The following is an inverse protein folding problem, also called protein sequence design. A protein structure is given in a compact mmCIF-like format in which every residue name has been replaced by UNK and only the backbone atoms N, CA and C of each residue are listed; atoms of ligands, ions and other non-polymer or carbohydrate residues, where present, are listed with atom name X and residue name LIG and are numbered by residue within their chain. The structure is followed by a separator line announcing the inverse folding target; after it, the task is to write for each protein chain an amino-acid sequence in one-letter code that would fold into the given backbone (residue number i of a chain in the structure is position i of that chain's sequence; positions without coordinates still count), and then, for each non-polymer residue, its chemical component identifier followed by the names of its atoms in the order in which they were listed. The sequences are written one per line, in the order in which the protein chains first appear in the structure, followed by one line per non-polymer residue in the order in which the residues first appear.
data_IF_220248402359
#
_entry.id   IF_220248402359
#
_cell.length_a   1.000
_cell.length_b   1.000
_cell.length_c   1.000
_cell.angle_alpha   90.00
_cell.angle_beta   90.00
_cell.angle_gamma   90.00
#
_symmetry.space_group_name_H-M   'P 1'
#
loop_
_entity.id
_entity.type
_entity.pdbx_description
1 polymer ?
#
# COMPACT_ATOMS: atom_id res chain seq x y z
N UNK A 1 5.89 -13.22 15.11
CA UNK A 1 4.53 -12.94 15.99
C UNK A 1 3.92 -12.42 15.07
N UNK A 2 2.61 -13.35 14.34
CA UNK A 2 1.46 -12.87 13.60
C UNK A 2 0.45 -12.27 14.12
N UNK A 3 0.75 -10.96 13.17
CA UNK A 3 -0.46 -10.33 14.19
C UNK A 3 -2.43 -10.11 13.66
N UNK A 4 -2.12 -11.46 12.33
CA UNK A 4 -3.51 -11.12 12.09
C UNK A 4 -3.76 -12.91 11.58
N UNK A 5 -5.15 -13.33 12.10
CA UNK A 5 -5.68 -15.07 11.31
C UNK A 5 -4.77 -15.28 10.50
N UNK A 6 -4.30 -16.57 10.17
CA UNK A 6 -3.43 -17.10 9.72
C UNK A 6 -4.39 -17.46 8.18
N UNK A 7 -5.92 -17.81 8.41
CA UNK A 7 -6.89 -17.94 7.17
C UNK A 7 -8.05 -17.62 8.26
N UNK A 8 -9.32 -17.42 7.33
CA UNK A 8 -10.28 -18.01 7.72
C UNK A 8 -11.33 -16.44 7.28
N UNK A 9 -12.38 -16.60 7.75
CA UNK A 9 -13.81 -15.76 7.09
C UNK A 9 -13.90 -14.49 8.51
N UNK A 10 -14.24 -13.57 8.07
CA UNK A 10 -14.89 -12.52 9.02
C UNK A 10 -16.80 -13.33 9.25
N UNK A 11 -17.03 -13.15 10.37
CA UNK A 11 -18.38 -13.04 10.93
C UNK A 11 -19.64 -12.43 9.66
N UNK A 12 -18.79 -11.12 8.74
CA UNK A 12 -20.18 -10.64 8.09
C UNK A 12 -19.73 -10.99 6.59
N UNK A 13 -18.70 -11.99 6.65
CA UNK A 13 -18.08 -12.82 5.07
C UNK A 13 -17.35 -11.49 4.54
N UNK A 14 -17.14 -10.03 4.73
CA UNK A 14 -16.23 -9.03 4.02
C UNK A 14 -15.11 -9.38 3.93
N UNK A 15 -14.54 -9.75 4.85
CA UNK A 15 -12.71 -10.16 5.13
C UNK A 15 -13.14 -11.55 4.89
N UNK A 16 -11.77 -12.30 3.83
CA UNK A 16 -11.38 -13.80 3.53
C UNK A 16 -9.77 -13.56 3.78
N UNK A 17 -9.47 -14.25 4.92
CA UNK A 17 -8.20 -14.55 4.32
C UNK A 17 -7.49 -16.09 4.41
N UNK A 18 -6.24 -16.05 3.91
CA UNK A 18 -5.45 -17.11 3.63
C UNK A 18 -4.13 -16.96 4.55
N UNK A 19 -3.04 -17.76 3.93
CA UNK A 19 -1.75 -17.85 4.46
C UNK A 19 -0.97 -16.41 3.38
N UNK A 20 -1.38 -16.54 2.98
CA UNK A 20 -0.74 -15.20 1.69
C UNK A 20 -1.13 -14.02 1.76
N UNK A 21 -2.80 -13.68 2.06
CA UNK A 21 -3.47 -12.37 2.09
C UNK A 21 -4.51 -12.25 2.70
N UNK A 22 -4.92 -11.38 2.92
CA UNK A 22 -6.70 -10.93 3.04
C UNK A 22 -7.32 -9.90 2.01
N UNK A 23 -8.43 -10.40 1.40
CA UNK A 23 -9.00 -9.84 1.27
C UNK A 23 -10.17 -9.11 1.76
N UNK A 24 -10.31 -7.72 1.83
CA UNK A 24 -12.18 -7.46 1.97
C UNK A 24 -12.74 -6.60 1.12
N UNK A 25 -14.28 -6.75 1.06
CA UNK A 25 -14.67 -6.09 0.41
C UNK A 25 -15.83 -5.50 0.95
N UNK A 26 -16.39 -4.60 0.02
CA UNK A 26 -17.11 -3.30 0.74
C UNK A 26 -17.26 -2.63 -0.18
N UNK A 27 -18.71 -2.09 -0.29
CA UNK A 27 -19.14 -0.97 -1.24
C UNK A 27 -18.73 -1.30 -3.14
N UNK A 28 -18.58 -2.75 -3.36
CA UNK A 28 -18.43 -3.15 -4.78
C UNK A 28 -16.85 -2.71 -4.79
N UNK A 29 -16.40 -2.57 -4.28
CA UNK A 29 -14.50 -2.68 -3.86
C UNK A 29 -13.65 -4.09 -2.92
N UNK A 30 -13.13 -4.19 -4.00
CA UNK A 30 -11.60 -5.10 -3.38
C UNK A 30 -10.19 -4.39 -2.67
N UNK A 31 -10.61 -4.37 -1.50
CA UNK A 31 -8.84 -4.49 -1.14
C UNK A 31 -7.81 -5.25 -0.47
N UNK A 32 -6.91 -5.72 -0.77
CA UNK A 32 -5.73 -6.83 -0.25
C UNK A 32 -5.20 -6.14 0.41
N UNK A 33 -4.90 -6.84 1.65
CA UNK A 33 -3.62 -7.17 2.82
C UNK A 33 -2.56 -8.20 2.42
N UNK A 34 -1.65 -7.87 1.63
CA UNK A 34 -0.67 -8.64 1.00
C UNK A 34 0.77 -9.53 2.09
N UNK A 35 0.86 -10.75 2.33
CA UNK A 35 2.17 -10.38 3.38
C UNK A 35 3.54 -10.72 2.36
N UNK A 36 2.98 -11.51 1.13
CA UNK A 36 4.17 -12.40 0.21
C UNK A 36 4.47 -11.30 -1.30
N UNK A 37 4.73 -11.69 -1.72
CA UNK A 37 5.27 -11.08 -2.90
C UNK A 37 4.42 -11.90 -4.23
N UNK A 38 4.37 -12.90 -3.98
CA UNK A 38 3.86 -14.32 -4.82
C UNK A 38 2.14 -13.76 -4.98
N UNK A 39 1.32 -13.18 -3.66
CA UNK A 39 0.09 -12.74 -3.45
C UNK A 39 -0.09 -11.69 -4.11
N UNK A 40 0.63 -11.00 -4.58
CA UNK A 40 0.90 -9.61 -4.14
C UNK A 40 0.09 -9.42 -6.14
N UNK A 41 1.00 -10.25 -7.13
CA UNK A 41 0.83 -10.83 -8.63
C UNK A 41 -0.42 -11.19 -8.59
N UNK A 42 -0.71 -12.49 -7.98
CA UNK A 42 -2.40 -12.70 -8.49
C UNK A 42 -3.12 -11.76 -7.63
N UNK A 43 -3.14 -11.03 -6.64
CA UNK A 43 -4.30 -9.66 -6.54
C UNK A 43 -3.93 -8.40 -6.58
N UNK A 44 -2.87 -8.12 -7.83
CA UNK A 44 -3.39 -6.57 -8.30
C UNK A 44 -4.38 -6.64 -9.74
N UNK A 45 -4.84 -7.61 -9.87
CA UNK A 45 -5.29 -8.06 -10.91
C UNK A 45 -7.22 -7.95 -10.64
N UNK A 46 -7.19 -7.90 -9.23
CA UNK A 46 -8.57 -8.05 -8.48
C UNK A 46 -8.75 -7.25 -7.39
N UNK A 47 -7.89 -6.68 -6.85
CA UNK A 47 -8.01 -5.81 -5.72
C UNK A 47 -7.97 -4.23 -6.87
N UNK A 48 -8.60 -2.91 -6.18
CA UNK A 48 -8.32 -1.81 -6.45
C UNK A 48 -7.63 -1.53 -5.52
N UNK A 49 -7.22 -1.83 -4.18
CA UNK A 49 -6.37 -1.52 -3.11
C UNK A 49 -5.39 -2.45 -3.09
N UNK A 50 -3.74 -2.40 -2.61
CA UNK A 50 -3.02 -3.70 -2.46
C UNK A 50 -2.72 -2.65 -1.09
N UNK A 51 -2.12 -3.25 0.30
CA UNK A 51 -1.80 -2.58 1.21
C UNK A 51 -0.50 -3.84 1.58
N UNK A 52 0.97 -3.59 1.44
CA UNK A 52 1.99 -4.72 1.34
C UNK A 52 2.68 -4.18 2.45
N UNK A 53 2.75 -5.02 3.80
CA UNK A 53 3.81 -4.68 4.88
C UNK A 53 5.21 -5.33 4.35
N UNK A 54 5.65 -5.66 3.26
CA UNK A 54 6.52 -5.97 2.65
C UNK A 54 7.57 -4.66 1.48
N UNK A 55 8.43 -4.54 1.33
CA UNK A 55 8.49 -2.87 0.16
C UNK A 55 8.57 -3.73 -1.41
N UNK A 56 7.69 -3.24 -1.64
CA UNK A 56 7.19 -4.14 -3.41
C UNK A 56 7.89 -2.87 -4.47
N UNK A 57 8.78 -3.85 -5.26
CA UNK A 57 9.79 -2.74 -6.28
C UNK A 57 8.60 -2.86 -7.43
N UNK A 58 8.08 -3.87 -7.69
CA UNK A 58 7.10 -3.55 -8.54
C UNK A 58 5.88 -2.68 -8.73
N UNK A 59 4.87 -2.22 -9.93
CA UNK A 59 3.63 -1.52 -9.69
C UNK A 59 2.43 -2.55 -10.59
N UNK A 60 1.96 -2.53 -9.65
CA UNK A 60 0.06 -3.12 -10.12
C UNK A 60 -0.88 -1.89 -11.22
N UNK A 61 -0.72 -2.18 -12.40
CA UNK A 61 -1.89 -1.45 -12.97
C UNK A 61 -3.34 -1.13 -12.63
N UNK A 62 -3.59 -2.32 -12.28
CA UNK A 62 -5.41 -1.97 -11.97
C UNK A 62 -5.52 -1.81 -10.07
N UNK A 63 -4.66 -1.54 -9.75
CA UNK A 63 -4.82 -1.26 -8.47
C UNK A 63 -3.70 0.06 -7.38
N UNK A 64 -4.19 0.62 -6.57
CA UNK A 64 -3.56 1.57 -5.88
C UNK A 64 -2.92 0.94 -4.94
N UNK A 65 -1.48 0.65 -5.18
CA UNK A 65 -0.52 0.55 -3.67
C UNK A 65 -0.05 1.32 -3.04
N UNK A 66 0.18 0.68 -1.29
CA UNK A 66 0.60 1.18 -0.56
C UNK A 66 1.24 0.10 -0.01
N UNK A 67 2.63 0.45 0.24
CA UNK A 67 3.98 -0.69 0.71
C UNK A 67 4.27 0.10 1.95
N UNK A 68 5.45 -0.93 2.63
CA UNK A 68 6.77 -0.17 3.71
C UNK A 68 6.97 0.83 3.11
N UNK A 69 7.35 1.13 2.08
CA UNK A 69 8.07 2.51 1.79
C UNK A 69 7.16 3.62 1.34
N UNK A 70 6.18 3.44 1.28
CA UNK A 70 4.88 4.59 1.32
C UNK A 70 4.53 5.09 2.70
N UNK A 71 4.43 3.52 3.66
CA UNK A 71 4.28 3.91 5.48
C UNK A 71 5.65 4.82 5.71
N UNK A 72 6.84 4.01 5.71
CA UNK A 72 8.08 4.85 5.65
C UNK A 72 8.13 6.51 5.45
N UNK A 73 7.27 7.16 4.20
CA UNK A 73 7.36 7.97 3.76
C UNK A 73 6.21 8.96 3.90
N UNK A 74 5.05 8.36 4.09
CA UNK A 74 3.83 9.22 4.26
C UNK A 74 3.06 9.23 5.87
N UNK A 75 4.21 7.78 6.66
CA UNK A 75 3.42 8.17 7.97
C UNK A 75 2.10 7.05 7.79
N UNK A 76 1.15 6.79 9.01
CA UNK A 76 0.09 6.45 9.00
C UNK A 76 -1.25 6.34 7.74
N UNK A 77 -1.76 5.53 7.55
CA UNK A 77 -2.82 5.35 6.32
C UNK A 77 -4.06 5.20 6.64
N UNK A 78 -5.48 5.94 6.18
CA UNK A 78 -6.48 5.72 6.58
C UNK A 78 -7.43 5.84 5.26
N UNK A 79 -7.66 4.68 5.12
CA UNK A 79 -8.54 4.50 3.83
C UNK A 79 -9.90 4.50 3.88
N UNK A 80 -10.59 5.01 3.12
CA UNK A 80 -12.31 5.00 2.68
C UNK A 80 -12.41 4.50 1.61
N UNK A 81 -13.77 3.35 1.91
CA UNK A 81 -14.56 2.86 0.41
C UNK A 81 -15.41 2.77 0.74
N UNK A 82 -16.17 3.09 -0.70
CA UNK A 82 -17.83 3.80 -0.91
C UNK A 82 -17.89 3.92 -2.73
N UNK A 83 -19.00 3.86 -2.93
CA UNK A 83 -19.72 3.47 -4.10
C UNK A 83 -18.61 5.11 -5.00
N UNK A 84 -18.36 6.11 -4.34
CA UNK A 84 -18.11 6.75 -5.20
C UNK A 84 -16.27 6.52 -5.20
N UNK A 85 -15.38 5.57 -5.01
CA UNK A 85 -14.75 4.91 -4.78
C UNK A 85 -13.51 5.09 -3.73
N UNK A 86 -12.26 4.85 -4.09
CA UNK A 86 -11.05 5.03 -2.98
C UNK A 86 -10.69 6.23 -2.40
N UNK A 87 -10.55 6.51 -1.10
CA UNK A 87 -10.46 7.85 -0.45
C UNK A 87 -9.28 7.19 0.44
N UNK A 88 -7.87 8.22 0.29
CA UNK A 88 -6.68 7.94 0.83
C UNK A 88 -5.98 8.81 1.34
N UNK A 89 -6.16 9.64 2.62
CA UNK A 89 -5.20 10.44 3.43
C UNK A 89 -4.43 9.47 4.46
N UNK A 90 -2.96 10.44 4.43
CA UNK A 90 -1.79 10.07 5.09
C UNK A 90 -1.60 11.44 6.38
N UNK A 91 -0.73 11.08 7.31
CA UNK A 91 -0.36 11.31 8.47
C UNK A 91 0.52 12.73 8.13
N UNK A 92 1.06 12.72 6.89
CA UNK A 92 2.52 13.41 6.08
C UNK A 92 1.40 14.47 5.23
N UNK A 93 0.79 13.74 4.57
CA UNK A 93 -0.22 14.74 3.87
C UNK A 93 -1.17 15.83 4.61
N UNK A 94 -1.54 15.38 5.79
CA UNK A 94 -2.21 16.06 6.32
C UNK A 94 -1.18 17.14 7.53
N UNK A 95 -0.27 16.87 7.62
CA UNK A 95 0.85 17.60 8.60
C UNK A 95 1.18 18.79 7.64
N UNK A 96 1.46 17.98 6.28
CA UNK A 96 2.22 19.07 4.91
C UNK A 96 3.49 19.42 5.74
N UNK A 97 4.25 20.96 4.88
CA UNK A 97 5.59 21.41 4.66
C UNK A 97 6.03 22.14 6.15
N UNK A 98 5.16 21.92 7.11
CA UNK A 98 5.26 22.68 8.60
C UNK A 98 7.13 22.43 8.87
N UNK A 99 7.78 23.61 9.28
CA UNK A 99 8.93 23.35 9.99
C UNK A 99 9.46 22.39 10.49
N UNK A 100 8.34 21.82 11.65
CA UNK A 100 8.86 20.91 12.52
C UNK A 100 8.78 19.29 12.02
N UNK A 101 7.69 19.43 11.13
CA UNK A 101 7.43 18.07 10.68
C UNK A 101 8.92 17.14 9.75
N UNK A 102 9.44 16.12 10.39
CA UNK A 102 10.43 15.78 9.44
C UNK A 102 10.81 15.62 8.06
N UNK A 103 11.02 15.96 7.64
CA UNK A 103 11.47 15.31 6.02
C UNK A 103 12.32 14.14 5.69
N UNK A 104 11.61 13.28 5.71
CA UNK A 104 12.31 11.94 5.15
C UNK A 104 13.10 11.69 4.17
N UNK A 105 14.14 11.96 3.80
CA UNK A 105 14.71 11.95 2.09
C UNK A 105 14.41 11.05 1.43
N UNK A 106 13.59 11.57 0.60
CA UNK A 106 13.45 10.63 -0.74
C UNK A 106 15.13 10.16 -0.80
N UNK A 107 14.93 8.86 -1.53
CA UNK A 107 16.43 8.47 -2.23
C UNK A 107 16.97 9.66 -2.77
N UNK A 108 18.31 10.01 -2.70
CA UNK A 108 18.82 11.05 -3.24
C UNK A 108 18.71 10.47 -4.99
N UNK A 109 18.01 11.12 -5.74
CA UNK A 109 17.99 11.41 -7.00
C UNK A 109 20.19 11.15 -7.55
N UNK A 110 20.92 10.14 -7.87
CA UNK A 110 22.00 10.39 -7.99
C UNK A 110 21.88 11.13 -9.27
N UNK A 111 22.14 12.73 -9.21
CA UNK A 111 22.18 12.89 -10.86
C UNK A 111 23.61 12.59 -11.34
N UNK A 112 23.21 12.27 -12.92
CA UNK A 112 23.71 11.23 -13.42
C UNK A 112 25.53 12.04 -14.10
N UNK A 113 26.37 11.43 -13.62
CA UNK A 113 27.75 11.98 -13.67
C UNK A 113 27.50 12.71 -15.23
N UNK A 114 28.16 13.89 -15.40
CA UNK A 114 28.21 14.56 -16.60
C UNK A 114 28.90 13.72 -17.66
N UNK A 115 28.80 12.65 -18.71
CA UNK A 115 29.53 12.23 -19.39
C UNK A 115 30.43 13.31 -20.29
N UNK A 116 31.52 13.45 -20.17
CA UNK A 116 32.41 13.96 -20.86
C UNK A 116 32.65 13.51 -22.12
N UNK A 117 32.57 14.23 -23.53
CA UNK A 117 32.27 14.01 -24.34
C UNK A 117 34.09 14.21 -25.06
N UNK A 118 34.81 13.18 -25.08
CA UNK A 118 35.90 13.55 -25.83
C UNK A 118 36.07 14.20 -27.44
#
# INVERSE_FOLDING_TARGET
MSIAPASGRSADGRLNCDVESCLYQASGLTASLTRSESAFDEDCWIADIIVSMSPLRKRCPSAKVIDRYDLWRLGGHAIWMSNAGIRIETVNGYRGERPWVPKKASAKKQNPTPMNKK
#
